data_IF_924353062941
#
_entry.id   IF_924353062941
#
_cell.length_a   1.000
_cell.length_b   1.000
_cell.length_c   1.000
_cell.angle_alpha   90.00
_cell.angle_beta   90.00
_cell.angle_gamma   90.00
#
_symmetry.space_group_name_H-M   'P 1'
#
loop_
_entity.id
_entity.type
_entity.pdbx_description
1 polymer ?
#
# COMPACT_ATOMS: atom_id res chain seq x y z
N UNK A 1 -25.59 -10.72 4.07
CA UNK A 1 -25.17 -11.73 3.04
C UNK A 1 -24.17 -11.35 1.82
N UNK A 2 -23.17 -12.43 2.53
CA UNK A 2 -22.28 -11.58 0.87
C UNK A 2 -22.63 -12.51 -0.13
N UNK A 3 -22.50 -12.48 -1.36
CA UNK A 3 -23.12 -13.36 -2.43
C UNK A 3 -21.41 -14.33 -2.55
N UNK A 4 -22.50 -15.53 -2.47
CA UNK A 4 -21.80 -16.74 -2.74
C UNK A 4 -20.73 -16.96 -3.92
N UNK A 5 -21.22 -16.41 -4.94
CA UNK A 5 -20.26 -16.43 -6.42
C UNK A 5 -19.45 -15.52 -7.22
N UNK A 6 -19.38 -14.17 -5.28
CA UNK A 6 -18.35 -13.75 -5.67
C UNK A 6 -17.76 -12.78 -4.74
N UNK A 7 -18.07 -13.41 -3.67
CA UNK A 7 -17.51 -13.03 -1.99
C UNK A 7 -17.80 -12.00 -1.90
N UNK A 8 -18.98 -11.15 -2.51
CA UNK A 8 -18.94 -9.42 -2.68
C UNK A 8 -17.64 -8.76 -3.12
N UNK A 9 -17.21 -9.49 -4.02
CA UNK A 9 -16.28 -8.46 -4.83
C UNK A 9 -17.17 -7.80 -6.04
N UNK A 10 -18.12 -8.49 -6.45
CA UNK A 10 -19.16 -8.04 -7.38
C UNK A 10 -19.30 -8.20 -8.68
N UNK A 11 -17.92 -8.88 -9.43
CA UNK A 11 -17.58 -9.54 -10.39
C UNK A 11 -16.96 -10.93 -10.55
N UNK A 12 -17.06 -12.03 -11.22
CA UNK A 12 -16.77 -12.82 -10.99
C UNK A 12 -15.43 -13.00 -12.07
N UNK A 13 -14.00 -12.30 -11.59
CA UNK A 13 -12.77 -12.73 -12.31
C UNK A 13 -12.16 -13.63 -11.76
N UNK A 14 -11.26 -14.12 -12.89
CA UNK A 14 -10.01 -15.45 -12.61
C UNK A 14 -9.20 -14.65 -11.23
N UNK A 15 -9.19 -15.26 -9.99
CA UNK A 15 -8.51 -14.60 -9.25
C UNK A 15 -6.81 -14.54 -9.95
N UNK A 16 -6.14 -13.33 -9.87
CA UNK A 16 -4.77 -13.07 -10.05
C UNK A 16 -3.72 -14.28 -9.38
N UNK A 17 -2.91 -14.84 -9.91
CA UNK A 17 -2.36 -15.79 -9.27
C UNK A 17 -1.25 -15.58 -8.25
N UNK A 18 -0.95 -14.47 -8.41
CA UNK A 18 0.43 -13.81 -7.70
C UNK A 18 -0.10 -13.11 -5.88
N UNK A 19 -1.86 -12.78 -6.68
CA UNK A 19 -2.05 -12.16 -5.13
C UNK A 19 -3.64 -12.34 -4.36
N UNK A 20 -4.16 -13.52 -5.43
CA UNK A 20 -5.18 -14.04 -5.12
C UNK A 20 -6.22 -13.61 -5.03
N UNK A 21 -6.46 -12.21 -5.68
CA UNK A 21 -8.02 -11.38 -6.08
C UNK A 21 -7.30 -10.52 -4.49
N UNK A 22 -6.71 -10.33 -3.88
CA UNK A 22 -6.07 -9.43 -2.60
C UNK A 22 -5.82 -7.73 -3.70
N UNK A 23 -5.59 -7.80 -4.92
CA UNK A 23 -4.92 -6.36 -5.18
C UNK A 23 -3.76 -5.83 -5.32
N UNK A 24 -2.81 -6.85 -4.39
CA UNK A 24 -1.51 -6.29 -3.88
C UNK A 24 -1.12 -7.16 -3.63
N UNK A 25 0.57 -7.18 -3.48
CA UNK A 25 1.53 -7.81 -4.13
C UNK A 25 2.70 -7.39 -2.71
N UNK A 26 3.05 -8.18 -1.63
CA UNK A 26 4.01 -7.62 -1.09
C UNK A 26 5.55 -7.46 -1.84
N UNK A 27 5.82 -6.83 -1.74
CA UNK A 27 6.97 -6.18 -2.07
C UNK A 27 8.47 -5.60 -1.43
N UNK A 28 9.43 -6.30 -1.55
CA UNK A 28 10.42 -5.17 -0.80
C UNK A 28 10.81 -3.60 -1.90
N UNK A 29 10.80 -2.59 -1.10
CA UNK A 29 11.15 -1.73 -1.91
C UNK A 29 12.30 -0.95 -1.34
N UNK A 30 13.24 -0.52 -1.94
CA UNK A 30 14.39 0.58 -1.29
C UNK A 30 14.45 1.66 -1.43
N UNK A 31 13.77 2.57 -0.19
CA UNK A 31 13.33 4.15 -0.74
C UNK A 31 15.11 4.95 0.02
N UNK A 32 15.12 5.64 -0.79
CA UNK A 32 16.57 6.40 -0.33
C UNK A 32 16.03 8.23 -0.44
N UNK A 33 15.58 8.31 0.80
CA UNK A 33 15.37 9.69 1.40
C UNK A 33 16.69 10.55 1.85
N UNK A 34 16.16 12.03 1.41
CA UNK A 34 17.09 12.76 1.73
C UNK A 34 17.13 13.71 2.89
N UNK A 35 17.61 13.29 4.29
CA UNK A 35 16.98 13.87 5.48
C UNK A 35 17.98 15.10 5.44
N UNK A 36 17.14 16.34 5.69
CA UNK A 36 17.71 17.59 5.55
C UNK A 36 18.35 17.72 6.67
N UNK A 37 19.10 18.09 7.25
CA UNK A 37 19.62 19.27 8.55
C UNK A 37 19.06 20.33 8.84
N UNK A 38 18.81 19.55 10.25
CA UNK A 38 17.82 20.18 11.21
C UNK A 38 16.79 19.57 11.46
N UNK A 39 16.33 18.33 11.17
CA UNK A 39 15.32 17.89 11.49
C UNK A 39 15.74 17.51 13.13
N UNK A 40 14.94 18.06 14.33
CA UNK A 40 15.23 17.02 15.82
C UNK A 40 14.19 16.04 15.84
N UNK A 41 14.77 15.05 16.80
CA UNK A 41 14.41 13.82 16.99
C UNK A 41 13.11 14.10 17.61
N UNK A 42 12.16 13.04 16.53
CA UNK A 42 10.64 13.36 17.06
C UNK A 42 9.89 13.89 15.66
N UNK A 43 10.87 14.39 14.31
CA UNK A 43 10.21 14.88 13.19
C UNK A 43 9.53 13.68 12.58
N UNK A 44 8.16 14.17 11.80
CA UNK A 44 7.87 13.33 11.23
C UNK A 44 7.99 13.75 9.58
N UNK A 45 8.98 13.27 9.26
CA UNK A 45 9.33 12.61 7.49
C UNK A 45 8.10 12.07 6.52
N UNK A 46 7.34 12.63 6.25
CA UNK A 46 6.27 11.76 5.43
C UNK A 46 6.82 11.99 3.87
N UNK A 47 6.51 10.45 3.45
CA UNK A 47 6.73 10.56 2.10
C UNK A 47 5.65 9.85 1.02
N UNK A 48 5.58 10.57 0.02
CA UNK A 48 4.27 11.09 -0.81
C UNK A 48 4.19 9.17 -1.40
N UNK A 49 3.00 8.36 -1.63
CA UNK A 49 2.69 7.51 -2.45
C UNK A 49 4.10 6.14 -2.15
N UNK A 50 4.77 6.47 -1.36
CA UNK A 50 5.47 5.55 -0.63
C UNK A 50 5.24 4.18 0.39
N UNK A 51 3.95 4.41 1.00
CA UNK A 51 3.30 3.71 1.99
C UNK A 51 2.62 2.54 0.87
N UNK A 52 1.35 1.51 1.60
CA UNK A 52 0.96 0.71 1.02
C UNK A 52 0.59 0.66 0.20
N UNK A 53 0.14 -0.47 -0.92
CA UNK A 53 -0.76 -0.34 -2.13
C UNK A 53 -1.82 -0.05 -1.75
N UNK A 54 -2.63 0.60 -2.55
CA UNK A 54 -4.14 0.84 -1.98
C UNK A 54 -5.13 -0.54 -2.21
N UNK A 55 -6.13 -0.93 -1.60
CA UNK A 55 -7.18 -2.06 -1.88
C UNK A 55 -7.70 -1.86 -3.33
N UNK A 56 -7.93 -2.57 -4.21
CA UNK A 56 -8.98 -2.72 -5.34
C UNK A 56 -8.70 -2.00 -6.43
N UNK A 57 -7.17 -1.57 -6.22
CA UNK A 57 -6.04 -0.25 -7.28
C UNK A 57 -6.78 1.32 -6.61
N UNK A 58 -6.81 1.06 -5.38
CA UNK A 58 -6.90 2.44 -4.78
C UNK A 58 -5.54 3.21 -4.53
N UNK A 59 -5.36 4.33 -4.32
CA UNK A 59 -3.62 4.71 -4.57
C UNK A 59 -3.10 4.86 -3.58
N UNK A 60 -1.75 4.34 -3.56
CA UNK A 60 -1.03 3.99 -2.54
C UNK A 60 -1.15 5.05 -1.39
N UNK A 61 -0.97 4.72 -0.13
CA UNK A 61 -0.67 5.18 0.87
C UNK A 61 0.81 6.17 1.26
N UNK A 62 0.98 6.95 1.89
CA UNK A 62 2.16 7.62 2.57
C UNK A 62 3.06 6.54 3.47
N UNK A 63 4.02 6.81 3.40
CA UNK A 63 4.90 6.55 4.34
C UNK A 63 5.29 7.78 5.46
N UNK A 64 5.50 7.15 6.59
CA UNK A 64 5.92 8.04 7.78
C UNK A 64 6.90 7.73 8.19
N UNK A 65 8.04 7.98 7.79
CA UNK A 65 9.27 7.84 8.46
C UNK A 65 9.74 8.72 10.10
N UNK A 66 9.62 8.56 11.80
CA UNK A 66 10.00 9.18 12.61
C UNK A 66 11.89 8.53 13.10
N UNK A 67 12.05 10.47 13.05
CA UNK A 67 13.49 10.02 13.47
C UNK A 67 13.65 9.90 15.19
#
# INVERSE_FOLDING_TARGET
MTCSSCGGMGEISTPCNTCSGDGRVRKTKRISLKVPAGVDSGSRLRVWSEGNAGRRGGPPGDLFVVI
#
